data_IF_383328563990
#
_entry.id   IF_383328563990
#
_cell.length_a   1.000
_cell.length_b   1.000
_cell.length_c   1.000
_cell.angle_alpha   90.00
_cell.angle_beta   90.00
_cell.angle_gamma   90.00
#
_symmetry.space_group_name_H-M   'P 1'
#
loop_
_entity.id
_entity.type
_entity.pdbx_description
1 polymer ?
#
# COMPACT_ATOMS: atom_id res chain seq x y z
N UNK A 1 8.39 -12.43 12.07
CA UNK A 1 8.53 -10.86 12.55
C UNK A 1 8.32 -10.05 11.24
N UNK A 2 7.08 -9.02 11.39
CA UNK A 2 7.13 -8.37 9.56
C UNK A 2 8.37 -7.40 9.01
N UNK A 3 8.33 -7.35 8.05
CA UNK A 3 9.26 -6.29 7.51
C UNK A 3 9.62 -5.29 8.37
N UNK A 4 8.22 -4.42 8.25
CA UNK A 4 8.26 -3.01 9.19
C UNK A 4 8.63 -2.72 10.52
N UNK A 5 8.99 -3.78 11.00
CA UNK A 5 9.31 -4.19 12.58
C UNK A 5 10.71 -4.27 12.60
N UNK A 6 11.45 -4.45 11.74
CA UNK A 6 12.92 -5.16 11.25
C UNK A 6 13.95 -3.38 11.69
N UNK A 7 14.42 -3.66 12.51
CA UNK A 7 15.76 -2.45 12.57
C UNK A 7 16.64 -1.87 11.20
N UNK A 8 16.62 -2.62 9.97
CA UNK A 8 17.02 -2.20 8.42
C UNK A 8 15.93 -1.50 7.80
N UNK A 9 14.50 -1.55 8.40
CA UNK A 9 13.49 -1.05 7.74
C UNK A 9 13.69 0.62 7.93
N UNK A 10 13.61 0.90 6.97
CA UNK A 10 13.89 2.77 6.54
C UNK A 10 12.63 3.23 5.91
N UNK A 11 11.88 3.76 7.74
CA UNK A 11 10.13 4.51 7.67
C UNK A 11 10.24 5.69 6.84
N UNK A 12 11.50 6.99 6.47
CA UNK A 12 11.33 7.68 6.26
C UNK A 12 11.49 7.49 4.30
N UNK A 13 12.48 6.70 4.39
CA UNK A 13 12.44 6.13 2.25
C UNK A 13 11.23 5.63 2.29
N UNK A 14 10.50 4.32 3.00
CA UNK A 14 9.26 3.69 2.61
C UNK A 14 8.14 5.53 2.34
N UNK A 15 8.24 5.78 3.10
CA UNK A 15 7.30 6.59 3.16
C UNK A 15 7.29 7.76 1.83
N UNK A 16 8.52 8.37 1.80
CA UNK A 16 8.87 8.94 0.63
C UNK A 16 8.46 8.48 -0.68
N UNK A 17 8.93 7.05 -1.27
CA UNK A 17 8.81 6.25 -2.29
C UNK A 17 7.50 5.66 -2.73
N UNK A 18 6.69 5.94 -1.50
CA UNK A 18 5.25 5.48 -1.94
C UNK A 18 4.44 6.43 -1.93
N UNK A 19 2.89 6.07 -3.36
CA UNK A 19 2.16 7.05 -3.86
C UNK A 19 1.30 7.19 -2.72
N UNK A 20 0.62 8.89 -3.07
CA UNK A 20 -0.14 9.49 -1.96
C UNK A 20 -1.86 9.16 -2.40
N UNK A 21 -2.47 8.82 -1.34
CA UNK A 21 -4.23 9.03 -1.88
C UNK A 21 -4.56 9.75 -2.91
N UNK A 22 -5.32 10.01 -3.83
CA UNK A 22 -5.94 11.22 -4.64
C UNK A 22 -7.21 11.87 -3.88
N UNK A 23 -7.28 12.48 -3.69
CA UNK A 23 -8.77 13.33 -3.04
C UNK A 23 -9.98 12.89 -3.69
N UNK A 24 -9.93 12.29 -4.57
CA UNK A 24 -11.48 11.57 -5.08
C UNK A 24 -11.43 10.58 -4.64
N UNK A 25 -10.56 9.62 -3.55
CA UNK A 25 -10.33 8.53 -3.07
C UNK A 25 -11.17 9.00 -1.70
N UNK A 26 -10.65 9.74 -1.24
CA UNK A 26 -11.23 10.53 0.01
C UNK A 26 -12.52 10.81 0.28
N UNK A 27 -12.99 11.57 -1.01
CA UNK A 27 -14.21 11.80 -1.18
C UNK A 27 -14.89 10.54 -1.51
N UNK A 28 -15.14 9.65 -2.22
CA UNK A 28 -15.82 8.45 -2.05
C UNK A 28 -15.74 7.89 -1.09
N UNK A 29 -14.77 7.42 -0.08
CA UNK A 29 -15.11 7.32 1.01
C UNK A 29 -15.81 8.05 1.99
N UNK A 30 -15.83 9.15 2.00
CA UNK A 30 -16.40 10.26 2.91
C UNK A 30 -17.75 10.32 2.66
N UNK A 31 -18.02 10.19 1.07
CA UNK A 31 -19.65 9.89 0.52
C UNK A 31 -20.21 8.76 0.81
N UNK A 32 -19.34 7.55 1.05
CA UNK A 32 -19.99 6.55 1.67
C UNK A 32 -20.65 7.21 3.61
N UNK A 33 -19.52 7.29 4.05
CA UNK A 33 -19.77 7.68 5.25
C UNK A 33 -20.71 8.58 5.88
N UNK A 34 -21.18 9.43 5.14
CA UNK A 34 -22.02 10.40 4.89
C UNK A 34 -23.00 11.17 6.17
N UNK A 35 -22.39 10.72 7.50
CA UNK A 35 -22.61 11.25 8.43
C UNK A 35 -21.91 12.59 8.64
N UNK A 36 -23.17 13.53 9.42
CA UNK A 36 -22.34 15.44 9.72
C UNK A 36 -22.06 15.27 11.08
N UNK A 37 -21.54 14.32 12.08
CA UNK A 37 -22.01 14.70 13.09
C UNK A 37 -20.24 15.21 13.61
N UNK A 38 -20.27 16.15 13.96
CA UNK A 38 -18.71 16.34 14.13
C UNK A 38 -17.81 15.67 15.47
N UNK A 39 -19.15 14.89 16.35
CA UNK A 39 -18.32 14.26 17.45
C UNK A 39 -18.08 12.73 17.32
N UNK A 40 -17.72 12.47 16.08
CA UNK A 40 -17.28 11.35 15.46
C UNK A 40 -15.55 10.75 15.86
N UNK A 41 -15.64 9.78 16.37
CA UNK A 41 -14.31 8.78 16.50
C UNK A 41 -13.87 8.29 14.76
N UNK A 42 -13.12 8.36 14.43
CA UNK A 42 -11.78 7.82 13.67
C UNK A 42 -10.63 6.67 14.04
N UNK A 43 -10.99 5.26 13.71
CA UNK A 43 -10.06 4.89 13.54
C UNK A 43 -9.36 4.23 12.85
N UNK A 44 -7.82 4.80 12.53
CA UNK A 44 -7.34 3.97 11.06
C UNK A 44 -5.96 2.99 11.67
N UNK A 45 -6.49 1.94 10.71
CA UNK A 45 -5.57 0.70 11.38
C UNK A 45 -4.72 0.17 10.46
N UNK A 46 -3.56 -0.17 10.82
CA UNK A 46 -2.14 -0.38 9.72
C UNK A 46 -1.78 1.50 9.61
N UNK A 47 -1.91 2.32 10.51
CA UNK A 47 -2.12 3.99 10.08
C UNK A 47 -0.69 4.66 9.15
N UNK A 48 0.40 3.62 9.20
CA UNK A 48 2.08 4.03 8.86
C UNK A 48 2.56 5.11 9.67
N UNK A 49 3.03 5.88 8.41
CA UNK A 49 2.93 7.52 8.88
C UNK A 49 2.21 8.27 9.04
N UNK A 50 1.34 8.05 9.34
CA UNK A 50 0.11 8.53 9.34
C UNK A 50 -1.18 9.49 8.16
N UNK A 51 -0.74 8.93 6.81
CA UNK A 51 -1.49 9.63 5.76
C UNK A 51 -2.92 9.99 6.00
N UNK A 52 -3.49 8.61 6.44
CA UNK A 52 -5.38 8.39 6.45
C UNK A 52 -5.58 9.34 7.19
N UNK A 53 -5.18 8.89 8.87
CA UNK A 53 -6.00 9.72 9.84
C UNK A 53 -5.45 11.25 9.37
N UNK A 54 -4.40 11.78 8.71
CA UNK A 54 -4.42 13.14 8.97
C UNK A 54 -5.50 13.54 7.92
N UNK A 55 -5.63 13.39 6.47
CA UNK A 55 -6.85 13.19 5.53
C UNK A 55 -8.01 13.11 5.73
N UNK A 56 -8.22 12.27 7.03
CA UNK A 56 -9.76 12.17 7.16
C UNK A 56 -10.04 12.49 8.43
N UNK A 57 -8.84 13.04 9.74
CA UNK A 57 -9.11 13.60 10.92
C UNK A 57 -10.06 15.01 10.46
N UNK A 58 -9.91 15.76 9.24
CA UNK A 58 -10.85 17.27 10.17
C UNK A 58 -12.43 17.03 9.74
N UNK A 59 -13.11 15.81 9.28
CA UNK A 59 -13.93 15.26 9.33
C UNK A 59 -14.89 14.95 10.82
N UNK A 60 -13.84 14.40 11.65
CA UNK A 60 -13.76 13.59 12.96
C UNK A 60 -13.82 14.73 14.82
N UNK A 61 -14.16 14.49 15.32
CA UNK A 61 -13.59 15.25 16.57
C UNK A 61 -12.14 14.67 17.25
N UNK A 62 -12.05 13.26 17.32
CA UNK A 62 -10.68 12.67 16.93
C UNK A 62 -10.68 11.48 16.05
N UNK A 63 -9.24 11.35 15.87
CA UNK A 63 -8.64 9.79 15.16
C UNK A 63 -7.42 9.40 16.39
N UNK A 64 -7.78 7.91 16.22
CA UNK A 64 -6.95 6.76 16.61
C UNK A 64 -6.72 6.33 15.95
N UNK A 65 -5.09 6.21 15.28
CA UNK A 65 -4.41 5.92 14.45
C UNK A 65 -3.49 4.83 14.90
N UNK A 66 -3.35 3.36 14.67
CA UNK A 66 -2.60 2.10 15.34
C UNK A 66 -1.69 1.83 13.84
N UNK A 67 -0.49 1.91 14.31
CA UNK A 67 0.33 0.61 13.58
C UNK A 67 1.06 -0.20 14.40
N UNK A 68 1.48 -1.63 14.06
CA UNK A 68 2.15 -2.61 14.60
C UNK A 68 3.71 -2.11 14.90
N UNK A 69 4.10 -1.14 13.89
CA UNK A 69 5.63 -1.16 13.67
C UNK A 69 5.94 0.38 14.75
N UNK A 70 6.66 0.44 15.30
CA UNK A 70 6.83 1.49 16.58
C UNK A 70 7.85 2.28 15.53
N UNK A 71 8.94 2.35 14.77
CA UNK A 71 9.09 3.03 13.86
C UNK A 71 8.24 4.43 12.80
N UNK A 72 7.53 3.30 12.44
CA UNK A 72 6.06 4.22 11.65
C UNK A 72 5.53 5.06 13.10
N UNK A 73 5.19 4.58 14.09
CA UNK A 73 4.34 5.49 15.09
C UNK A 73 4.90 6.46 15.25
N UNK A 74 6.53 6.37 15.31
CA UNK A 74 7.70 7.73 15.45
C UNK A 74 7.52 8.24 14.51
N UNK A 75 7.36 7.99 13.67
CA UNK A 75 7.56 8.89 12.29
C UNK A 75 6.39 9.47 12.08
N UNK A 76 5.35 9.28 12.42
CA UNK A 76 4.08 9.56 12.32
C UNK A 76 3.51 10.77 13.29
N UNK A 77 4.26 10.57 14.50
CA UNK A 77 4.10 11.23 15.53
C UNK A 77 5.22 12.62 15.68
N UNK A 78 6.21 12.84 14.51
CA UNK A 78 7.27 13.54 14.54
C UNK A 78 6.40 14.36 13.40
N UNK A 79 6.23 14.00 12.59
CA UNK A 79 5.28 14.27 11.35
C UNK A 79 3.84 15.09 11.62
N UNK A 80 3.05 14.80 12.25
CA UNK A 80 1.67 15.29 12.59
C UNK A 80 1.68 15.76 13.45
N UNK A 81 2.97 16.38 14.68
CA UNK A 81 2.83 16.77 16.04
C UNK A 81 1.63 18.27 16.22
N UNK A 82 1.19 19.08 14.82
CA UNK A 82 0.71 19.95 15.09
C UNK A 82 -1.21 19.75 14.91
N UNK A 83 -1.74 18.26 14.64
CA UNK A 83 -2.50 17.43 14.47
C UNK A 83 -3.27 17.17 15.58
N UNK A 84 -3.83 17.83 16.50
CA UNK A 84 -4.42 17.92 17.82
C UNK A 84 -5.28 16.77 18.11
N UNK A 85 -5.88 16.52 17.37
CA UNK A 85 -6.83 15.17 17.29
C UNK A 85 -6.64 13.91 17.01
N UNK A 86 -5.26 13.72 17.04
CA UNK A 86 -5.05 13.11 15.93
C UNK A 86 -3.92 12.14 17.13
N UNK A 87 -4.47 11.03 17.63
CA UNK A 87 -3.91 10.08 18.78
C UNK A 87 -3.02 8.72 18.21
N UNK A 88 -1.52 8.52 17.78
CA UNK A 88 -1.23 7.73 17.41
C UNK A 88 -0.46 6.80 18.51
N UNK A 89 -0.58 5.62 18.04
CA UNK A 89 -0.13 4.79 19.33
C UNK A 89 0.37 2.95 18.46
N UNK A 90 1.37 2.39 18.59
CA UNK A 90 1.76 0.99 18.78
C UNK A 90 0.48 -0.06 19.22
N UNK A 91 -0.07 -1.18 18.01
CA UNK A 91 -1.31 -1.66 18.78
C UNK A 91 -1.45 -2.57 17.22
N UNK A 92 -2.08 -3.69 17.27
CA UNK A 92 -2.83 -4.29 16.51
C UNK A 92 -3.95 -4.25 16.11
N UNK A 93 -4.73 -4.68 14.42
CA UNK A 93 -5.89 -4.91 14.23
C UNK A 93 -6.95 -5.91 14.80
N UNK A 94 -6.36 -6.99 15.09
CA UNK A 94 -6.92 -8.47 16.50
C UNK A 94 -6.72 -7.83 17.55
N UNK A 95 -6.44 -7.05 18.50
CA UNK A 95 -6.62 -6.27 19.28
C UNK A 95 -7.12 -4.71 20.06
N UNK A 96 -8.06 -4.85 19.84
CA UNK A 96 -8.15 -3.37 20.35
C UNK A 96 -9.27 -3.21 21.56
N UNK A 97 -8.95 -4.08 22.66
CA UNK A 97 -9.44 -3.97 23.64
C UNK A 97 -9.09 -2.69 24.64
N UNK A 98 -8.18 -1.97 24.87
CA UNK A 98 -8.44 -0.27 24.72
C UNK A 98 -8.87 0.37 24.25
N UNK A 99 -10.42 0.22 23.26
CA UNK A 99 -11.46 0.68 22.91
C UNK A 99 -13.00 0.18 23.34
N UNK A 100 -13.21 1.21 23.95
CA UNK A 100 -14.82 0.90 24.56
C UNK A 100 -15.94 0.17 22.94
N UNK A 101 -16.64 -0.32 23.38
CA UNK A 101 -17.67 -1.26 22.60
C UNK A 101 -18.36 0.46 22.22
N UNK A 102 -18.68 -0.14 20.83
CA UNK A 102 -19.43 0.81 19.90
C UNK A 102 -19.15 2.55 20.50
N UNK A 103 -17.48 2.84 20.20
CA UNK A 103 -17.02 3.97 20.22
C UNK A 103 -16.56 4.56 19.02
N UNK A 104 -16.56 3.73 17.87
CA UNK A 104 -15.81 4.40 17.04
C UNK A 104 -16.83 4.20 15.64
N UNK A 105 -17.04 5.36 15.03
CA UNK A 105 -17.97 5.87 14.15
C UNK A 105 -17.18 5.79 12.53
N UNK A 106 -16.02 5.16 12.23
CA UNK A 106 -15.71 4.75 11.29
C UNK A 106 -14.39 4.16 11.20
N UNK A 107 -14.27 2.98 11.12
CA UNK A 107 -12.89 2.01 11.09
C UNK A 107 -12.44 1.91 9.66
N UNK A 108 -11.14 2.58 9.12
CA UNK A 108 -10.54 2.98 8.22
C UNK A 108 -9.21 1.85 8.32
N UNK A 109 -8.73 1.62 7.05
CA UNK A 109 -7.50 0.69 6.73
C UNK A 109 -7.16 1.03 5.01
N UNK A 110 -6.15 1.77 5.23
CA UNK A 110 -5.50 1.86 3.80
C UNK A 110 -4.16 1.69 3.59
N UNK A 111 -4.17 0.64 2.67
CA UNK A 111 -2.63 -0.44 2.27
C UNK A 111 -2.04 -1.16 3.41
N UNK A 112 -3.33 -1.54 4.03
CA UNK A 112 -2.92 -1.82 5.20
C UNK A 112 -3.65 -3.82 6.16
N UNK A 113 -4.80 -3.51 4.92
CA UNK A 113 -6.25 -4.69 4.88
C UNK A 113 -5.59 -5.70 5.11
N UNK A 114 -4.59 -6.18 3.82
CA UNK A 114 -3.87 -7.45 3.44
C UNK A 114 -3.14 -8.20 4.18
N UNK A 115 -2.85 -7.57 5.18
CA UNK A 115 -2.15 -7.94 6.48
C UNK A 115 -2.75 -8.72 7.80
N UNK A 116 -4.35 -8.37 7.78
CA UNK A 116 -4.98 -8.71 8.81
C UNK A 116 -5.07 -9.98 8.87
N UNK A 117 -5.56 -10.71 10.32
CA UNK A 117 -5.67 -11.83 10.53
C UNK A 117 -7.41 -12.00 10.79
N UNK A 118 -8.40 -11.70 9.77
CA UNK A 118 -9.59 -11.40 9.52
C UNK A 118 -10.57 -12.50 10.82
N UNK A 119 -10.17 -13.96 11.03
CA UNK A 119 -10.74 -14.51 12.45
C UNK A 119 -10.93 -13.80 13.63
N UNK A 120 -9.92 -12.66 13.57
CA UNK A 120 -9.62 -12.01 14.92
C UNK A 120 -9.98 -10.36 15.03
N UNK A 121 -9.95 -9.85 13.70
CA UNK A 121 -10.09 -8.46 13.35
C UNK A 121 -11.66 -8.22 12.91
N UNK A 122 -12.54 -9.34 12.43
CA UNK A 122 -14.23 -9.10 12.30
C UNK A 122 -14.39 -8.93 13.53
N UNK A 123 -14.09 -9.96 14.64
CA UNK A 123 -14.67 -9.60 16.08
C UNK A 123 -15.01 -8.41 16.58
N UNK A 124 -13.24 -8.08 16.87
CA UNK A 124 -12.97 -6.79 17.24
C UNK A 124 -13.78 -5.37 16.41
N UNK A 125 -13.85 -5.35 15.23
CA UNK A 125 -14.16 -4.58 14.73
C UNK A 125 -15.82 -4.59 14.90
N UNK A 126 -16.35 -5.32 14.62
CA UNK A 126 -18.31 -5.79 15.58
C UNK A 126 -18.06 -5.20 16.53
N UNK A 127 -17.53 -4.99 17.37
CA UNK A 127 -17.61 -4.91 18.94
C UNK A 127 -17.09 -3.50 18.93
N UNK A 128 -16.28 -3.03 18.26
CA UNK A 128 -15.59 -1.28 18.64
C UNK A 128 -16.77 -0.35 17.57
N UNK A 129 -17.00 -0.33 16.43
CA UNK A 129 -18.16 -0.02 15.43
C UNK A 129 -19.54 0.30 16.32
N UNK A 130 -19.55 1.37 16.05
CA UNK A 130 -20.84 1.66 16.29
C UNK A 130 -22.01 1.14 15.26
N UNK A 131 -23.28 0.50 16.04
CA UNK A 131 -24.39 0.17 14.75
C UNK A 131 -24.26 1.82 14.10
N UNK A 132 -24.77 1.60 12.41
CA UNK A 132 -24.81 2.45 11.51
C UNK A 132 -23.09 3.31 11.17
N UNK A 133 -22.15 2.83 12.00
CA UNK A 133 -21.00 3.01 11.74
C UNK A 133 -20.24 2.36 10.38
N UNK A 134 -19.33 2.82 9.75
CA UNK A 134 -18.75 2.35 8.85
C UNK A 134 -17.35 1.59 8.84
N UNK A 135 -16.94 0.94 7.54
CA UNK A 135 -15.69 0.56 7.97
C UNK A 135 -15.12 0.83 6.14
N UNK A 136 -14.06 1.19 6.09
CA UNK A 136 -13.22 1.36 4.38
C UNK A 136 -12.19 0.96 4.83
N UNK A 137 -12.06 0.16 3.96
CA UNK A 137 -10.46 -0.67 3.45
C UNK A 137 -10.58 -0.13 2.09
N UNK A 138 -8.96 0.39 1.82
CA UNK A 138 -8.46 0.33 0.14
C UNK A 138 -7.08 -0.06 0.24
N UNK A 139 -6.75 -0.04 -1.05
CA UNK A 139 -5.25 -0.21 -1.07
C UNK A 139 -5.00 -0.45 -2.69
N UNK A 140 -3.81 -0.71 -2.81
CA UNK A 140 -3.33 -0.67 -4.49
C UNK A 140 -2.56 -1.90 -4.60
N UNK A 141 -2.44 -3.03 -6.03
CA UNK A 141 -1.72 -3.55 -5.70
C UNK A 141 -0.68 -3.10 -6.76
N UNK A 142 0.23 -3.84 -7.62
CA UNK A 142 1.55 -3.11 -8.64
C UNK A 142 1.01 -2.20 -9.81
N UNK A 143 2.20 -1.43 -9.71
CA UNK A 143 1.77 -0.40 -10.88
C UNK A 143 1.68 -1.25 -12.39
N UNK A 144 1.30 -0.77 -13.16
CA UNK A 144 1.75 -0.68 -14.92
C UNK A 144 2.32 0.80 -15.29
N UNK A 145 3.23 0.19 -15.88
CA UNK A 145 3.66 1.46 -17.03
C UNK A 145 2.89 0.63 -18.62
N UNK A 146 2.50 2.32 -18.57
CA UNK A 146 1.39 2.34 -19.11
C UNK A 146 1.81 2.62 -20.97
N UNK A 147 1.72 1.71 -21.66
CA UNK A 147 2.61 1.84 -22.95
C UNK A 147 3.89 0.75 -23.53
N UNK A 148 4.44 0.16 -21.84
CA UNK A 148 5.42 -0.38 -21.70
C UNK A 148 5.70 -1.60 -21.57
N UNK A 149 4.64 -2.46 -22.32
CA UNK A 149 4.11 -3.90 -22.42
C UNK A 149 5.83 -4.55 -21.87
N UNK A 150 6.26 -4.86 -22.42
CA UNK A 150 7.97 -5.39 -22.36
C UNK A 150 8.44 -5.28 -21.00
N UNK A 151 8.68 -3.91 -20.47
CA UNK A 151 9.19 -3.37 -18.95
C UNK A 151 7.81 -4.10 -18.40
N UNK A 152 6.90 -3.89 -18.35
CA UNK A 152 5.69 -4.58 -17.43
C UNK A 152 5.99 -6.10 -17.64
N UNK A 153 6.37 -7.02 -18.34
CA UNK A 153 6.36 -8.72 -18.33
C UNK A 153 7.71 -8.69 -17.54
N UNK A 154 9.06 -7.81 -17.90
CA UNK A 154 10.27 -7.85 -17.00
C UNK A 154 10.11 -7.73 -15.70
N UNK A 155 9.23 -6.82 -15.19
CA UNK A 155 8.82 -6.30 -14.05
C UNK A 155 7.75 -7.53 -13.35
N UNK A 156 7.19 -8.48 -13.77
CA UNK A 156 6.33 -9.39 -13.79
C UNK A 156 7.30 -10.43 -13.39
N UNK A 157 8.16 -10.68 -14.25
CA UNK A 157 9.32 -11.56 -14.30
C UNK A 157 9.99 -11.73 -12.95
N UNK A 158 10.72 -10.49 -12.50
CA UNK A 158 11.25 -10.13 -11.52
C UNK A 158 11.12 -10.47 -10.36
N UNK A 159 9.79 -10.15 -10.09
CA UNK A 159 8.98 -9.88 -8.55
C UNK A 159 7.62 -11.38 -8.58
N UNK A 160 7.67 -12.02 -9.45
CA UNK A 160 6.89 -13.06 -9.21
C UNK A 160 7.13 -14.43 -9.68
N UNK A 161 8.09 -14.20 -10.90
CA UNK A 161 8.48 -15.54 -11.48
C UNK A 161 9.03 -16.40 -10.90
N UNK A 162 8.54 -17.76 -10.86
CA UNK A 162 9.59 -19.11 -10.51
C UNK A 162 10.91 -19.40 -10.83
N UNK A 163 11.48 -19.56 -9.91
CA UNK A 163 13.26 -19.75 -10.20
C UNK A 163 14.05 -18.60 -10.26
N UNK A 164 14.61 -19.10 -11.39
CA UNK A 164 15.68 -17.81 -11.46
C UNK A 164 15.22 -16.96 -12.54
N UNK A 165 15.14 -15.68 -12.47
CA UNK A 165 14.82 -14.93 -13.88
C UNK A 165 15.93 -14.31 -14.83
N UNK A 166 17.41 -14.70 -14.34
CA UNK A 166 18.58 -14.86 -15.12
C UNK A 166 19.43 -15.56 -14.90
N UNK A 167 19.95 -16.63 -15.52
CA UNK A 167 21.27 -17.52 -14.95
C UNK A 167 21.85 -16.94 -13.86
N UNK A 168 21.93 -17.59 -12.79
CA UNK A 168 22.05 -17.99 -11.16
C UNK A 168 21.65 -16.45 -10.46
N UNK A 169 20.37 -16.31 -11.24
CA UNK A 169 19.90 -15.14 -9.94
C UNK A 169 18.46 -15.07 -10.03
N UNK A 170 18.01 -15.90 -8.77
CA UNK A 170 16.41 -16.18 -8.59
C UNK A 170 15.87 -14.71 -7.96
N UNK A 171 14.48 -14.61 -8.78
CA UNK A 171 13.76 -13.44 -8.42
C UNK A 171 13.41 -13.24 -7.05
N UNK A 172 12.34 -12.08 -6.83
CA UNK A 172 11.76 -11.70 -5.67
C UNK A 172 10.41 -12.56 -5.20
N UNK A 173 10.06 -13.27 -5.85
CA UNK A 173 9.02 -13.89 -5.53
C UNK A 173 8.56 -15.14 -4.04
N UNK A 174 9.45 -15.75 -4.10
CA UNK A 174 9.88 -16.48 -2.71
C UNK A 174 10.07 -15.84 -1.23
N UNK A 175 10.49 -14.15 -1.43
CA UNK A 175 10.88 -13.37 -0.36
C UNK A 175 9.41 -12.72 -0.04
N UNK A 176 8.25 -12.32 -0.94
CA UNK A 176 7.21 -11.84 -0.91
C UNK A 176 6.66 -12.41 0.95
N UNK A 177 6.05 -11.76 1.72
CA UNK A 177 5.20 -12.41 3.24
C UNK A 177 4.18 -12.40 2.43
N UNK A 178 3.79 -13.88 2.81
CA UNK A 178 2.65 -14.18 2.32
C UNK A 178 1.79 -14.48 3.49
N UNK A 179 0.15 -14.91 3.83
CA UNK A 179 -0.39 -15.03 2.69
C UNK A 179 -0.98 -13.41 1.95
N UNK A 180 0.05 -12.21 2.73
CA UNK A 180 -0.87 -10.53 2.94
C UNK A 180 -0.62 -10.44 1.57
N UNK A 181 0.26 -10.30 0.60
CA UNK A 181 0.84 -10.63 -0.29
C UNK A 181 -0.01 -10.71 -1.80
N UNK A 182 -0.41 -12.06 -1.45
CA UNK A 182 -1.55 -12.78 -2.77
C UNK A 182 -2.90 -12.31 -2.46
N UNK A 183 -3.17 -11.85 -1.48
CA UNK A 183 -4.38 -10.64 -0.77
C UNK A 183 -4.30 -9.70 -1.53
N UNK A 184 -3.49 -8.97 -1.33
CA UNK A 184 -3.33 -7.90 -2.12
C UNK A 184 -3.60 -7.79 -3.48
N UNK A 185 -2.71 -8.64 -4.73
CA UNK A 185 -3.00 -8.75 -5.78
C UNK A 185 -4.54 -9.23 -6.04
N UNK A 186 -4.80 -9.98 -5.36
CA UNK A 186 -6.07 -10.36 -5.88
C UNK A 186 -7.49 -9.18 -5.37
N UNK A 187 -6.70 -8.32 -5.05
CA UNK A 187 -7.81 -7.17 -5.03
C UNK A 187 -8.39 -7.04 -3.47
N UNK A 188 -8.35 -7.85 -2.84
CA UNK A 188 -8.48 -8.38 -1.07
C UNK A 188 -10.65 -8.64 -1.41
N UNK A 189 -10.05 -9.89 -3.13
CA UNK A 189 -11.76 -10.68 -3.25
C UNK A 189 -12.37 -11.15 -2.39
N UNK A 190 -11.43 -11.48 -1.40
CA UNK A 190 -12.08 -12.96 -0.72
C UNK A 190 -12.26 -12.35 0.59
N UNK A 191 -11.62 -11.06 0.93
CA UNK A 191 -11.92 -10.46 2.44
C UNK A 191 -13.23 -9.72 2.35
N UNK A 192 -13.75 -10.19 3.04
CA UNK A 192 -16.03 -10.29 3.49
C UNK A 192 -16.19 -9.94 4.64
N UNK A 193 -17.04 -8.85 4.93
CA UNK A 193 -17.20 -8.47 6.07
C UNK A 193 -18.26 -9.69 6.27
N UNK A 194 -18.42 -10.60 7.50
CA UNK A 194 -19.71 -10.83 8.08
C UNK A 194 -21.38 -10.41 7.96
N UNK A 195 -21.42 -10.86 7.41
CA UNK A 195 -23.42 -10.06 6.83
C UNK A 195 -24.28 -10.31 7.67
N UNK A 196 -24.07 -11.21 8.85
CA UNK A 196 -24.34 -11.02 10.80
C UNK A 196 -24.37 -9.63 11.25
N UNK A 197 -23.45 -9.44 10.63
CA UNK A 197 -22.70 -7.69 11.58
C UNK A 197 -22.72 -6.52 10.21
N UNK A 198 -22.83 -7.02 9.37
CA UNK A 198 -22.71 -5.83 8.41
C UNK A 198 -23.36 -6.31 6.74
N UNK A 199 -23.79 -4.56 6.89
CA UNK A 199 -24.77 -4.67 5.37
C UNK A 199 -24.29 -3.55 4.66
N UNK A 200 -24.98 -3.21 3.71
CA UNK A 200 -24.29 -2.37 2.65
C UNK A 200 -23.25 -2.14 2.08
N UNK A 201 -22.66 -3.93 1.64
CA UNK A 201 -21.39 -3.77 1.35
C UNK A 201 -21.49 -3.67 0.16
N UNK A 202 -20.25 -2.78 -0.05
CA UNK A 202 -19.69 -2.51 -2.00
C UNK A 202 -18.38 -2.46 -1.73
N UNK A 203 -18.15 -2.99 -3.32
CA UNK A 203 -16.85 -2.86 -3.65
C UNK A 203 -16.54 -2.72 -4.47
N UNK A 204 -15.30 -2.01 -4.89
CA UNK A 204 -15.05 -0.95 -6.17
C UNK A 204 -13.90 -1.43 -6.49
N UNK A 205 -13.17 -1.82 -7.56
CA UNK A 205 -12.13 -2.22 -7.82
C UNK A 205 -11.89 -1.60 -9.40
N UNK A 206 -10.25 -1.08 -9.51
CA UNK A 206 -10.02 -0.96 -10.74
C UNK A 206 -8.83 -2.03 -11.08
N UNK A 207 -8.95 -2.55 -12.22
CA UNK A 207 -7.82 -3.15 -12.62
C UNK A 207 -7.25 -3.20 -13.94
N UNK A 208 -6.01 -3.36 -13.97
CA UNK A 208 -5.41 -2.39 -15.14
C UNK A 208 -4.50 -3.75 -15.89
N UNK A 209 -4.86 -3.65 -17.08
CA UNK A 209 -4.22 -4.74 -18.04
C UNK A 209 -2.36 -4.09 -18.25
N UNK A 210 -1.24 -5.04 -18.16
CA UNK A 210 0.00 -4.84 -18.57
C UNK A 210 -0.05 -4.19 -20.36
N UNK A 211 -1.09 -4.88 -20.97
CA UNK A 211 -1.58 -4.25 -22.39
C UNK A 211 -2.11 -3.16 -22.69
N UNK A 212 -2.45 -2.24 -21.75
CA UNK A 212 -2.90 -1.09 -21.13
C UNK A 212 -2.43 0.34 -22.10
N UNK A 213 -2.68 0.53 -23.36
CA UNK A 213 -1.93 1.70 -24.17
C UNK A 213 -2.34 2.81 -23.86
N UNK A 214 -3.18 3.17 -23.18
CA UNK A 214 -3.58 4.39 -22.87
C UNK A 214 -4.83 4.15 -21.94
N UNK A 215 -5.64 5.36 -20.68
CA UNK A 215 -6.54 5.42 -19.82
C UNK A 215 -7.23 6.26 -20.19
N UNK A 216 -8.61 5.98 -20.69
CA UNK A 216 -9.78 6.84 -20.18
C UNK A 216 -9.89 7.40 -19.30
N UNK A 217 -9.14 8.84 -19.06
CA UNK A 217 -10.04 9.84 -17.90
C UNK A 217 -9.77 9.67 -17.13
N UNK A 218 -9.45 10.80 -16.03
CA UNK A 218 -9.41 10.98 -14.90
C UNK A 218 -9.91 10.27 -13.96
N UNK A 219 -11.29 9.71 -14.02
CA UNK A 219 -12.13 9.37 -13.11
C UNK A 219 -12.46 7.52 -12.77
N UNK A 220 -11.55 7.17 -13.63
CA UNK A 220 -11.71 5.18 -14.39
C UNK A 220 -9.95 5.01 -13.39
N UNK A 221 -9.13 5.36 -13.24
CA UNK A 221 -8.31 5.16 -12.19
C UNK A 221 -7.75 6.30 -11.21
N UNK A 222 -7.98 5.63 -10.00
CA UNK A 222 -7.97 6.57 -8.81
C UNK A 222 -6.65 6.68 -8.09
N UNK A 223 -5.57 5.90 -8.62
CA UNK A 223 -4.21 5.70 -8.57
C UNK A 223 -3.42 6.16 -9.80
N UNK A 224 -3.41 7.23 -9.97
CA UNK A 224 -2.28 7.06 -11.76
C UNK A 224 -1.21 8.79 -11.32
N UNK A 225 -0.13 8.00 -11.73
CA UNK A 225 0.89 9.05 -11.15
C UNK A 225 2.30 9.38 -12.72
N UNK A 226 2.42 9.83 -12.75
CA UNK A 226 3.29 10.46 -13.93
C UNK A 226 5.14 10.18 -12.58
N UNK A 227 5.90 9.42 -12.98
CA UNK A 227 6.91 9.37 -12.33
C UNK A 227 8.54 9.02 -12.91
N UNK A 228 9.47 9.56 -13.11
CA UNK A 228 10.88 9.31 -13.65
C UNK A 228 11.27 7.53 -13.26
N UNK A 229 11.48 7.07 -14.38
CA UNK A 229 11.98 5.84 -14.03
C UNK A 229 12.76 5.59 -12.62
N UNK A 230 13.75 6.69 -12.25
CA UNK A 230 14.56 6.71 -11.16
C UNK A 230 13.58 6.76 -9.89
N UNK A 231 12.47 7.46 -9.91
CA UNK A 231 11.36 7.18 -8.90
C UNK A 231 10.64 5.71 -8.81
N UNK A 232 10.70 5.20 -10.38
CA UNK A 232 9.99 3.65 -10.34
C UNK A 232 11.46 2.63 -9.41
N UNK A 233 12.08 2.52 -9.85
CA UNK A 233 13.73 2.16 -9.30
C UNK A 233 13.49 2.34 -7.63
N UNK A 234 13.39 3.76 -7.37
CA UNK A 234 13.37 3.36 -5.78
C UNK A 234 12.11 3.06 -5.08
N UNK A 235 11.09 3.10 -5.97
CA UNK A 235 9.66 2.56 -5.24
C UNK A 235 9.89 1.09 -5.24
N UNK A 236 10.31 0.15 -6.32
CA UNK A 236 10.65 -1.73 -6.21
C UNK A 236 11.06 -1.73 -5.23
N UNK A 237 12.85 -1.08 -4.89
CA UNK A 237 13.35 -1.22 -3.26
C UNK A 237 12.66 -0.86 -2.09
N UNK A 238 11.43 -0.41 -2.11
CA UNK A 238 10.60 -0.39 -1.14
C UNK A 238 9.51 -1.55 -0.69
N UNK A 239 9.71 -2.44 -1.49
CA UNK A 239 9.16 -3.49 -1.69
C UNK A 239 9.47 -4.86 -0.53
N UNK A 240 8.39 -5.12 0.28
CA UNK A 240 8.88 -6.39 1.10
C UNK A 240 9.67 -7.58 0.57
N UNK A 241 9.37 -8.00 -0.65
CA UNK A 241 10.15 -8.95 -1.35
C UNK A 241 11.60 -8.72 -1.69
N UNK A 242 11.86 -7.36 -2.07
CA UNK A 242 13.15 -6.56 -2.35
C UNK A 242 13.79 -7.09 -0.84
N UNK A 243 13.38 -6.87 0.24
CA UNK A 243 13.87 -6.41 1.14
C UNK A 243 14.12 -7.87 1.57
N UNK A 244 13.56 -8.88 1.49
CA UNK A 244 13.80 -10.47 1.59
C UNK A 244 14.70 -10.91 1.09
N UNK A 245 14.70 -10.15 -0.36
CA UNK A 245 15.81 -10.90 -1.41
C UNK A 245 17.20 -10.28 -0.70
N UNK A 246 17.32 -9.09 -0.06
CA UNK A 246 18.91 -8.50 0.17
C UNK A 246 19.03 -8.87 1.70
N UNK A 247 18.42 -9.29 2.12
CA UNK A 247 18.07 -10.18 3.53
C UNK A 247 19.05 -11.28 3.30
N UNK A 248 18.85 -12.24 1.87
CA UNK A 248 18.80 -13.30 1.57
C UNK A 248 20.19 -13.63 1.16
N UNK A 249 20.78 -11.74 0.48
CA UNK A 249 21.71 -11.95 -0.29
C UNK A 249 22.94 -10.96 0.02
N UNK A 250 23.28 -11.29 1.47
CA UNK A 250 23.89 -10.29 2.12
C UNK A 250 25.61 -9.65 1.55
N UNK A 251 25.32 -10.58 0.46
CA UNK A 251 27.29 -10.26 -0.22
C UNK A 251 26.31 -9.15 -1.79
N UNK A 252 25.35 -9.00 -1.64
CA UNK A 252 25.21 -8.00 -2.94
C UNK A 252 24.58 -6.43 -2.21
N UNK A 253 24.99 -5.56 -3.53
CA UNK A 253 24.53 -4.69 -2.99
C UNK A 253 24.00 -3.36 -4.04
N UNK A 254 23.68 -2.35 -4.21
CA UNK A 254 23.03 -1.76 -5.37
C UNK A 254 24.53 -1.09 -5.85
N UNK A 255 24.42 -0.91 -7.14
CA UNK A 255 25.14 0.13 -7.90
C UNK A 255 25.23 1.14 -7.16
N UNK A 256 24.62 2.18 -6.82
CA UNK A 256 24.04 3.24 -6.29
C UNK A 256 25.02 3.45 -4.63
N UNK A 257 25.00 1.93 -4.37
CA UNK A 257 25.43 2.02 -2.57
C UNK A 257 27.32 1.31 -3.13
N UNK A 258 27.62 1.29 -4.72
CA UNK A 258 28.86 0.91 -4.83
C UNK A 258 29.32 -0.19 -4.95
N UNK A 259 28.53 -1.31 -5.22
CA UNK A 259 27.96 -2.54 -5.34
C UNK A 259 28.37 -3.08 -7.14
N UNK A 260 28.47 -4.32 -7.02
CA UNK A 260 28.61 -5.23 -8.52
C UNK A 260 26.70 -4.57 -9.33
N UNK A 261 25.92 -5.16 -7.93
CA UNK A 261 24.13 -4.53 -8.43
C UNK A 261 23.57 -5.91 -7.50
N UNK A 262 22.27 -5.30 -7.43
CA UNK A 262 21.24 -6.02 -6.97
C UNK A 262 20.40 -6.44 -7.88
N UNK A 263 18.82 -7.06 -7.26
CA UNK A 263 18.18 -7.44 -8.20
C UNK A 263 17.15 -6.59 -8.96
N UNK A 264 17.33 -5.44 -8.40
CA UNK A 264 16.48 -4.29 -8.89
C UNK A 264 17.51 -3.85 -10.03
N UNK A 265 18.48 -3.21 -9.62
CA UNK A 265 19.99 -2.85 -10.62
C UNK A 265 19.76 -4.00 -12.16
N UNK A 266 19.49 -5.35 -11.91
CA UNK A 266 19.87 -6.21 -12.79
C UNK A 266 17.85 -6.52 -13.75
N UNK A 267 16.87 -6.07 -13.01
CA UNK A 267 16.38 -5.71 -13.36
C UNK A 267 15.97 -4.76 -14.93
N UNK A 268 16.46 -3.63 -14.11
CA UNK A 268 16.38 -2.12 -14.94
C UNK A 268 17.35 -2.84 -15.74
N UNK A 269 18.48 -3.40 -16.14
CA UNK A 269 19.07 -3.91 -17.05
C UNK A 269 18.53 -4.35 -18.01
N UNK A 270 17.43 -5.48 -17.96
CA UNK A 270 17.06 -6.73 -18.61
C UNK A 270 15.94 -5.17 -19.74
N UNK A 271 15.50 -4.12 -18.71
CA UNK A 271 13.62 -3.52 -18.82
C UNK A 271 14.64 -2.55 -19.93
N UNK A 272 16.24 -1.91 -19.64
CA UNK A 272 16.84 -1.13 -20.79
C UNK A 272 16.75 -1.49 -22.22
N UNK A 273 17.41 -3.12 -21.68
CA UNK A 273 17.52 -3.85 -22.96
C UNK A 273 16.19 -4.18 -24.13
N UNK A 274 15.38 -4.19 -23.50
CA UNK A 274 13.94 -4.25 -24.33
C UNK A 274 13.49 -3.06 -24.12
N UNK A 275 13.96 -2.06 -23.83
CA UNK A 275 13.42 -0.47 -24.55
C UNK A 275 14.43 -0.08 -25.14
N UNK A 276 14.74 0.13 -25.79
CA UNK A 276 16.14 0.81 -26.86
C UNK A 276 15.50 2.46 -26.52
N UNK A 277 14.65 2.90 -26.56
CA UNK A 277 14.76 4.47 -26.56
C UNK A 277 14.92 4.84 -25.19
N UNK A 278 14.67 4.27 -24.37
CA UNK A 278 15.64 4.65 -23.21
C UNK A 278 16.78 4.06 -22.95
N UNK A 279 17.50 3.30 -22.96
CA UNK A 279 18.62 2.63 -23.58
C UNK A 279 19.53 4.11 -24.22
N UNK A 280 19.08 4.84 -24.86
CA UNK A 280 20.16 5.36 -25.71
C UNK A 280 20.44 7.02 -25.37
N UNK A 281 19.53 7.20 -23.90
CA UNK A 281 19.49 8.18 -22.92
C UNK A 281 20.66 7.68 -22.41
N UNK A 282 21.68 6.85 -22.22
CA UNK A 282 22.87 6.03 -21.49
C UNK A 282 22.48 6.38 -19.67
N UNK A 283 23.16 7.32 -19.20
CA UNK A 283 23.52 7.63 -17.36
C UNK A 283 22.01 8.19 -17.09
N UNK A 284 21.62 8.62 -18.42
CA UNK A 284 20.20 9.99 -17.86
C UNK A 284 18.91 8.68 -17.89
N UNK A 285 18.89 7.61 -18.10
CA UNK A 285 17.35 6.79 -18.00
C UNK A 285 16.91 7.18 -16.97
N UNK A 286 17.56 7.21 -15.54
CA UNK A 286 16.49 7.77 -14.67
C UNK A 286 15.65 8.85 -14.86
N UNK A 287 15.94 9.79 -15.43
CA UNK A 287 15.03 11.08 -15.47
C UNK A 287 13.85 11.11 -16.84
N UNK A 288 14.01 9.73 -17.30
CA UNK A 288 12.65 9.40 -18.16
C UNK A 288 11.40 9.35 -17.64
N UNK A 289 10.49 10.39 -17.83
CA UNK A 289 9.41 10.60 -17.13
C UNK A 289 8.33 9.09 -18.07
N UNK A 290 7.53 8.33 -17.33
CA UNK A 290 6.84 7.43 -17.32
C UNK A 290 5.18 7.71 -16.34
N UNK A 291 4.24 6.85 -17.53
CA UNK A 291 2.51 6.55 -16.75
C UNK A 291 2.97 5.68 -16.35
N UNK A 292 2.13 6.11 -14.57
CA UNK A 292 2.14 4.99 -13.83
C UNK A 292 0.71 4.34 -13.49
N UNK A 293 0.13 3.30 -13.16
CA UNK A 293 -0.93 3.30 -12.80
C UNK A 293 -1.22 1.81 -11.81
N UNK A 294 -1.96 2.00 -10.95
CA UNK A 294 -1.76 1.21 -9.86
C UNK A 294 -3.61 0.29 -9.80
N UNK A 295 -3.70 -1.09 -9.75
CA UNK A 295 -4.52 -1.69 -9.69
C UNK A 295 -4.97 -1.08 -7.97
N UNK A 296 -6.24 -0.81 -8.02
CA UNK A 296 -6.89 -0.36 -7.10
C UNK A 296 -8.52 -1.10 -6.65
N UNK A 297 -8.26 -1.18 -5.22
CA UNK A 297 -9.60 -1.72 -4.49
C UNK A 297 -10.38 -0.68 -2.95
N UNK A 298 -11.46 -0.58 -3.36
CA UNK A 298 -12.25 -0.36 -2.28
C UNK A 298 -13.34 -1.37 -1.44
N UNK A 299 -13.00 -1.15 -0.49
CA UNK A 299 -14.06 -2.26 0.37
C UNK A 299 -15.03 -1.39 1.22
N UNK A 300 -16.01 -0.95 1.76
CA UNK A 300 -16.56 -0.11 2.08
C UNK A 300 -18.30 -1.25 3.02
N UNK A 301 -18.30 -1.17 4.06
CA UNK A 301 -19.47 -1.73 4.80
C UNK A 301 -20.22 -0.63 5.79
N UNK A 302 -21.66 -0.97 6.47
CA UNK A 302 -22.03 -0.52 7.09
C UNK A 302 -22.17 -1.59 8.35
N UNK A 303 -22.21 -1.09 9.94
CA UNK A 303 -21.89 -1.74 10.90
C UNK A 303 -23.52 -2.05 11.16
N UNK A 304 -24.54 -2.88 11.08
CA UNK A 304 -25.51 -3.30 12.07
C UNK A 304 -25.77 -2.99 12.83
#
# INVERSE_FOLDING_TARGET
MSVFGRATFSAARFAEARPTYPASLFKTILGYYNHEDPHGTLLDLGCGHGIVARELSPRFARAIAIDPSDGMIRLAMQTHAEHTKISFRQGYAEDLSFLPAHSVDMAAAGQAAHWFNYPQVWPELSRVVKPGGSLAFWGYKDNILIGHRRANEIFEKFCYGEGEVLPGVEGMNQYWERPGRDILRDLLADVKPPESEWDKIKRITYNVDKDTKEIAGPETAWMRKKLTLGQFEAYVRTFTGYQGWMDAHLDKKSRAEGGEGDIVDFMFDQILEAEPEWKEKGDRWRDIEVESVWGTYILLATRK
#
